data_IF_899659124554
#
_entry.id   IF_899659124554
#
_cell.length_a   1.000
_cell.length_b   1.000
_cell.length_c   1.000
_cell.angle_alpha   90.00
_cell.angle_beta   90.00
_cell.angle_gamma   90.00
#
_symmetry.space_group_name_H-M   'P 1'
#
loop_
_entity.id
_entity.type
_entity.pdbx_description
1 polymer ?
#
# COMPACT_ATOMS: atom_id res chain seq x y z
N UNK A 1 20.95 -21.47 32.92
CA UNK A 1 21.64 -21.57 31.82
C UNK A 1 20.42 -20.63 30.85
N UNK A 2 21.00 -19.70 30.73
CA UNK A 2 20.45 -18.83 29.83
C UNK A 2 20.00 -19.11 28.70
N UNK A 3 18.82 -19.21 27.75
CA UNK A 3 18.83 -19.14 26.17
C UNK A 3 18.16 -17.90 25.70
N UNK A 4 19.25 -17.04 25.73
CA UNK A 4 18.57 -15.84 25.07
C UNK A 4 18.14 -15.84 23.40
N UNK A 5 17.19 -16.12 22.96
CA UNK A 5 16.94 -16.34 21.30
C UNK A 5 15.43 -15.22 21.06
N UNK A 6 15.92 -14.26 21.01
CA UNK A 6 14.48 -13.03 20.65
C UNK A 6 13.90 -13.96 19.58
N UNK A 7 12.20 -13.74 19.67
CA UNK A 7 11.39 -14.12 18.95
C UNK A 7 12.04 -13.62 17.39
N UNK A 8 12.13 -14.57 16.83
CA UNK A 8 12.12 -14.61 15.20
C UNK A 8 11.27 -14.47 14.59
N UNK A 9 10.97 -12.95 14.15
CA UNK A 9 9.70 -12.53 13.19
C UNK A 9 9.32 -13.63 12.27
N UNK A 10 7.90 -14.01 12.55
CA UNK A 10 7.09 -14.38 11.70
C UNK A 10 6.94 -14.07 10.07
N UNK A 11 7.92 -14.90 9.37
CA UNK A 11 8.16 -13.90 7.89
C UNK A 11 6.82 -14.43 7.27
N UNK A 12 5.64 -15.52 7.58
CA UNK A 12 4.62 -16.31 7.21
C UNK A 12 3.46 -15.74 7.49
N UNK A 13 2.88 -15.42 8.42
CA UNK A 13 1.93 -14.86 9.21
C UNK A 13 1.44 -13.55 9.41
N UNK A 14 3.04 -13.00 10.14
CA UNK A 14 3.10 -11.44 10.84
C UNK A 14 4.25 -11.42 10.34
N UNK A 15 4.40 -10.80 8.94
CA UNK A 15 5.87 -10.21 9.19
C UNK A 15 5.88 -8.60 8.53
N UNK A 16 6.74 -8.54 9.22
CA UNK A 16 6.99 -7.10 9.48
C UNK A 16 6.71 -5.93 8.77
N UNK A 17 7.34 -6.60 7.22
CA UNK A 17 6.64 -5.47 6.28
C UNK A 17 5.58 -5.24 5.85
N UNK A 18 4.45 -6.18 6.57
CA UNK A 18 2.83 -6.00 6.59
C UNK A 18 2.13 -5.43 7.76
N UNK A 19 3.21 -5.76 8.61
CA UNK A 19 2.20 -5.37 10.17
C UNK A 19 1.98 -3.69 10.29
N UNK A 20 1.03 -3.49 11.09
CA UNK A 20 0.81 -2.11 11.23
C UNK A 20 1.57 -0.89 11.01
N UNK A 21 0.94 0.13 10.91
CA UNK A 21 1.78 1.65 10.67
C UNK A 21 1.29 2.39 11.98
N UNK A 22 1.89 3.41 12.47
CA UNK A 22 1.55 4.15 13.86
C UNK A 22 -0.06 4.66 13.24
N UNK A 23 -0.59 4.36 14.45
CA UNK A 23 -2.09 4.77 14.51
C UNK A 23 -2.96 3.76 13.38
N UNK A 24 -2.09 2.66 12.80
CA UNK A 24 -2.77 1.82 12.27
C UNK A 24 -3.36 0.41 13.16
N UNK A 25 -4.38 -0.25 13.25
CA UNK A 25 -4.55 -1.68 14.13
C UNK A 25 -4.70 -2.74 13.37
N UNK A 26 -4.81 -2.68 11.89
CA UNK A 26 -5.06 -3.79 11.04
C UNK A 26 -4.00 -4.00 9.99
N UNK A 27 -3.10 -5.42 9.38
CA UNK A 27 -2.67 -5.40 8.49
C UNK A 27 -2.70 -4.99 6.95
N UNK A 28 -2.13 -5.20 6.21
CA UNK A 28 -2.15 -4.70 4.76
C UNK A 28 -2.40 -5.95 4.16
N UNK A 29 -2.93 -7.09 4.58
CA UNK A 29 -4.21 -8.41 4.19
C UNK A 29 -5.34 -7.85 4.17
N UNK A 30 -5.23 -7.41 5.53
CA UNK A 30 -7.07 -6.92 5.77
C UNK A 30 -7.77 -5.83 4.96
N UNK A 31 -7.10 -5.10 4.00
CA UNK A 31 -7.16 -4.23 3.20
C UNK A 31 -7.12 -4.81 1.69
N UNK A 32 -6.46 -5.53 1.30
CA UNK A 32 -5.50 -5.69 0.09
C UNK A 32 -6.16 -6.87 -0.66
N UNK A 33 -7.08 -8.14 0.66
CA UNK A 33 -7.78 -8.71 0.21
C UNK A 33 -9.33 -8.36 -0.55
N UNK A 34 -9.67 -6.78 -0.09
CA UNK A 34 -10.68 -6.24 -0.45
C UNK A 34 -10.78 -5.91 -1.97
N UNK A 35 -9.37 -5.49 -2.14
CA UNK A 35 -9.14 -5.29 -3.59
C UNK A 35 -8.79 -6.31 -4.75
N UNK A 36 -9.43 -5.74 -6.04
CA UNK A 36 -9.11 -6.59 -7.49
C UNK A 36 -7.54 -6.70 -7.31
N UNK A 37 -7.03 -7.94 -7.99
CA UNK A 37 -5.42 -8.29 -7.92
C UNK A 37 -4.44 -7.30 -8.12
N UNK A 38 -5.08 -6.83 -9.39
CA UNK A 38 -3.68 -5.61 -9.69
C UNK A 38 -3.73 -4.55 -8.35
N UNK A 39 -4.89 -3.87 -7.98
CA UNK A 39 -4.98 -2.90 -7.43
C UNK A 39 -4.53 -3.52 -5.68
N UNK A 40 -5.11 -4.70 -5.44
CA UNK A 40 -3.97 -5.00 -3.92
C UNK A 40 -2.47 -5.14 -4.15
N UNK A 41 -2.05 -5.54 -5.07
CA UNK A 41 -0.60 -5.48 -5.25
C UNK A 41 -0.25 -4.44 -5.25
N UNK A 42 -0.57 -3.00 -6.10
CA UNK A 42 -0.24 -1.71 -5.68
C UNK A 42 -0.82 -1.19 -4.40
N UNK A 43 -1.34 -1.13 -3.74
CA UNK A 43 -1.25 -1.45 -2.10
C UNK A 43 -0.91 -1.81 -1.85
N UNK A 44 -0.50 -3.08 -1.71
CA UNK A 44 0.97 -4.34 -1.26
C UNK A 44 2.07 -3.53 -1.15
N UNK A 45 2.48 -2.81 -2.22
CA UNK A 45 3.91 -2.28 -2.40
C UNK A 45 4.20 -0.92 -1.80
N UNK A 46 2.68 -0.17 -2.07
CA UNK A 46 3.12 1.36 -1.63
C UNK A 46 3.21 0.54 -0.12
N UNK A 47 2.59 -0.09 0.75
CA UNK A 47 2.71 -0.34 1.84
C UNK A 47 4.12 -0.70 2.42
N UNK A 48 4.39 -1.70 2.06
CA UNK A 48 6.04 -2.09 1.63
C UNK A 48 7.74 -1.14 1.27
N UNK A 49 6.97 -0.38 0.45
CA UNK A 49 8.25 0.15 0.20
C UNK A 49 9.39 0.66 1.22
N UNK A 50 8.30 1.50 2.21
CA UNK A 50 9.53 2.06 3.24
C UNK A 50 10.08 0.68 4.16
N UNK A 51 9.62 -0.25 3.75
CA UNK A 51 10.23 -1.49 5.18
C UNK A 51 10.80 -2.16 4.55
N UNK A 52 10.92 -2.82 3.17
CA UNK A 52 11.48 -3.83 2.47
C UNK A 52 12.60 -3.27 1.26
N UNK A 53 11.41 -3.06 -0.14
CA UNK A 53 12.37 -2.68 -1.11
C UNK A 53 12.55 -1.18 -1.58
N UNK A 54 12.11 -0.28 -0.65
CA UNK A 54 11.53 1.06 -1.39
C UNK A 54 11.46 1.57 -2.64
N UNK A 55 12.27 2.20 -3.42
CA UNK A 55 11.75 2.35 -4.72
C UNK A 55 11.62 0.99 -5.68
N UNK A 56 11.97 -0.25 -5.68
CA UNK A 56 11.31 -1.46 -6.48
C UNK A 56 10.11 -1.29 -6.09
N UNK A 57 9.74 -1.68 -4.91
CA UNK A 57 7.98 -1.31 -4.18
C UNK A 57 7.70 -0.65 -5.50
N UNK A 58 7.59 0.56 -5.39
CA UNK A 58 7.24 1.71 -5.54
C UNK A 58 6.77 1.50 -7.63
N UNK A 59 7.98 1.24 -8.17
CA UNK A 59 8.17 0.68 -9.57
C UNK A 59 6.95 -0.35 -9.75
N UNK A 60 6.95 -1.35 -8.89
CA UNK A 60 5.99 -2.39 -8.88
C UNK A 60 4.50 -1.76 -9.11
N UNK A 61 4.40 -1.34 -7.79
CA UNK A 61 2.73 -0.58 -7.58
C UNK A 61 2.61 0.60 -8.51
N UNK A 62 3.42 1.32 -9.11
CA UNK A 62 3.05 1.83 -9.87
C UNK A 62 2.92 0.66 -12.03
N UNK A 63 3.18 -0.16 -12.25
CA UNK A 63 3.51 -1.31 -13.16
C UNK A 63 1.90 -1.70 -13.12
N UNK A 64 1.44 -2.05 -11.36
CA UNK A 64 0.07 -2.75 -11.19
C UNK A 64 -0.72 -1.66 -11.55
N UNK A 65 -0.71 -0.48 -11.13
CA UNK A 65 -1.80 0.54 -11.41
C UNK A 65 -1.97 0.83 -12.89
N UNK A 66 -1.04 0.61 -13.91
CA UNK A 66 -0.92 0.99 -15.46
C UNK A 66 -1.45 -0.11 -15.68
N UNK A 67 -1.35 -1.57 -15.35
CA UNK A 67 -2.03 -2.65 -15.80
C UNK A 67 -3.27 -2.78 -15.34
N UNK A 68 -4.35 -2.40 -14.36
CA UNK A 68 -5.74 -2.45 -14.00
C UNK A 68 -5.87 -0.98 -15.34
N UNK A 69 -5.56 0.20 -15.05
CA UNK A 69 -5.95 0.94 -15.94
C UNK A 69 -5.77 0.40 -17.89
N UNK A 70 -5.41 -0.10 -18.18
CA UNK A 70 -4.99 -0.27 -19.10
C UNK A 70 -6.40 -2.11 -19.50
N UNK A 71 -6.67 -2.44 -18.62
CA UNK A 71 -7.12 -3.98 -18.37
C UNK A 71 -8.65 -3.37 -17.75
N UNK A 72 -9.23 -2.15 -17.73
CA UNK A 72 -10.20 -1.52 -16.70
C UNK A 72 -11.05 -2.31 -15.75
N UNK A 73 -9.66 -3.23 -14.72
CA UNK A 73 -10.09 -3.78 -13.58
C UNK A 73 -11.08 -2.83 -12.74
N UNK A 74 -11.89 -3.28 -11.91
CA UNK A 74 -12.35 -3.00 -10.89
C UNK A 74 -11.88 -2.20 -9.70
N UNK A 75 -11.56 -1.66 -8.44
CA UNK A 75 -11.12 -0.83 -7.37
C UNK A 75 -10.97 -2.23 -6.76
N UNK A 76 -12.28 -2.77 -6.42
CA UNK A 76 -13.20 -3.42 -5.25
C UNK A 76 -13.10 -4.73 -5.72
N UNK A 77 -13.06 -5.82 -5.34
CA UNK A 77 -14.50 -6.80 -5.45
C UNK A 77 -14.97 -7.14 -4.36
N UNK A 78 -16.24 -7.41 -5.66
CA UNK A 78 -17.76 -7.47 -4.77
C UNK A 78 -18.16 -6.11 -4.04
N UNK A 79 -19.08 -6.10 -2.88
CA UNK A 79 -20.03 -5.40 -2.31
C UNK A 79 -19.39 -3.84 -2.27
N UNK A 80 -20.16 -2.83 -2.35
CA UNK A 80 -19.58 -1.23 -2.63
C UNK A 80 -18.61 -0.75 -1.52
N UNK A 81 -18.20 0.27 -2.06
CA UNK A 81 -16.87 1.09 -1.14
C UNK A 81 -17.16 1.37 0.22
N UNK A 82 -18.49 1.91 0.52
CA UNK A 82 -18.88 2.18 2.04
C UNK A 82 -18.64 1.50 3.17
N UNK A 83 -18.64 0.19 2.50
CA UNK A 83 -17.98 -0.79 3.61
C UNK A 83 -16.73 -1.37 4.10
N UNK A 84 -15.90 -0.60 2.92
CA UNK A 84 -14.17 -1.06 3.43
C UNK A 84 -13.73 0.45 4.00
N UNK A 85 -14.21 1.63 3.12
CA UNK A 85 -14.11 2.86 3.41
C UNK A 85 -13.07 3.38 4.74
N UNK A 86 -13.70 2.45 5.90
CA UNK A 86 -13.04 3.35 7.40
C UNK A 86 -11.59 2.53 7.68
N UNK A 87 -11.09 1.83 6.62
CA UNK A 87 -10.14 1.44 6.77
C UNK A 87 -8.62 2.23 5.73
N UNK A 88 -9.38 2.69 4.80
CA UNK A 88 -8.60 3.52 3.96
C UNK A 88 -8.23 4.57 4.28
N UNK A 89 -9.60 5.18 5.10
CA UNK A 89 -9.56 6.48 5.44
C UNK A 89 -8.53 6.46 7.21
N UNK A 90 -8.49 5.42 7.71
CA UNK A 90 -7.71 5.28 9.03
C UNK A 90 -6.00 5.40 8.36
N UNK A 91 -5.70 4.49 7.49
CA UNK A 91 -4.49 4.07 6.64
C UNK A 91 -4.26 5.37 5.71
N UNK A 92 -4.72 6.40 5.24
CA UNK A 92 -4.82 8.01 4.66
C UNK A 92 -4.08 8.64 5.32
N UNK A 93 -5.42 9.10 6.74
CA UNK A 93 -4.50 9.69 7.99
C UNK A 93 -3.56 9.62 8.35
N UNK A 94 -2.71 8.12 8.61
CA UNK A 94 -1.92 7.61 9.37
C UNK A 94 -0.67 7.84 8.76
N UNK A 95 -0.75 8.70 7.16
CA UNK A 95 0.82 8.28 6.73
C UNK A 95 1.24 10.02 6.32
N UNK A 96 2.40 10.02 6.76
CA UNK A 96 3.21 11.69 7.03
C UNK A 96 3.84 11.55 5.98
N UNK A 97 3.49 10.99 4.56
CA UNK A 97 4.10 11.62 3.27
C UNK A 97 2.82 12.33 2.24
N UNK A 98 2.41 13.32 2.17
CA UNK A 98 1.11 13.76 1.33
C UNK A 98 1.01 13.18 0.45
N UNK A 99 1.74 12.67 -0.75
CA UNK A 99 1.62 11.91 -1.72
C UNK A 99 1.03 10.35 -1.67
N UNK A 100 1.65 9.73 -0.10
CA UNK A 100 0.79 8.17 0.37
C UNK A 100 -0.44 8.28 0.65
N UNK A 101 -0.67 9.92 0.95
CA UNK A 101 -1.80 10.38 1.18
C UNK A 101 -2.93 10.39 0.37
N UNK A 102 -2.30 10.90 -0.96
CA UNK A 102 -2.86 10.99 -2.24
C UNK A 102 -3.69 9.80 -2.42
N UNK A 103 -2.42 8.78 -2.40
CA UNK A 103 -2.37 7.63 -3.21
C UNK A 103 -3.64 6.67 -2.54
N UNK A 104 -3.65 6.12 -1.23
CA UNK A 104 -4.92 5.59 -0.52
C UNK A 104 -6.19 6.54 -0.73
N UNK A 105 -6.19 7.89 -0.53
CA UNK A 105 -7.50 8.47 -1.13
C UNK A 105 -7.72 8.33 -2.30
N UNK A 106 -6.74 8.00 -3.24
CA UNK A 106 -7.34 7.90 -4.51
C UNK A 106 -8.11 7.04 -4.63
N UNK A 107 -7.29 5.62 -4.06
CA UNK A 107 -8.19 4.46 -3.91
C UNK A 107 -9.22 4.14 -3.56
N UNK A 108 -9.43 4.77 -2.85
CA UNK A 108 -10.45 4.99 -1.59
C UNK A 108 -11.77 6.12 -2.53
N UNK A 109 -11.55 6.90 -3.48
CA UNK A 109 -12.76 7.28 -4.05
C UNK A 109 -12.97 6.94 -5.61
N UNK A 110 -12.59 5.76 -5.74
CA UNK A 110 -12.05 5.25 -7.03
C UNK A 110 -11.48 5.88 -8.37
N UNK A 111 -10.26 6.53 -7.91
CA UNK A 111 -9.56 7.56 -8.80
C UNK A 111 -8.30 6.65 -9.35
N UNK A 112 -7.84 5.63 -10.22
CA UNK A 112 -6.97 4.78 -10.48
C UNK A 112 -5.32 5.74 -10.93
N UNK A 113 -6.33 6.34 -12.08
CA UNK A 113 -5.50 7.62 -12.65
C UNK A 113 -4.31 8.28 -11.78
N UNK A 114 -4.94 9.06 -10.51
CA UNK A 114 -4.49 9.52 -9.07
C UNK A 114 -3.97 9.10 -8.30
N UNK A 115 -4.19 7.55 -8.21
CA UNK A 115 -3.57 6.60 -7.57
C UNK A 115 -2.11 6.42 -8.22
N UNK A 116 -1.95 6.39 -9.56
CA UNK A 116 -1.21 5.86 -10.25
C UNK A 116 0.19 7.07 -10.33
N UNK A 117 -0.50 8.60 -10.90
CA UNK A 117 0.37 9.61 -10.61
C UNK A 117 0.92 9.62 -9.25
N UNK A 118 0.28 10.18 -8.22
CA UNK A 118 0.87 9.76 -6.71
C UNK A 118 2.04 8.77 -6.51
N UNK A 119 2.20 7.42 -7.13
CA UNK A 119 3.20 6.69 -7.34
C UNK A 119 4.42 7.44 -8.04
N UNK A 120 3.85 7.52 -9.59
CA UNK A 120 4.88 8.03 -10.13
C UNK A 120 5.80 9.63 -9.46
N UNK A 121 5.08 10.34 -8.94
CA UNK A 121 5.77 11.61 -7.92
C UNK A 121 6.45 10.94 -7.03
N UNK A 122 5.70 9.96 -6.13
CA UNK A 122 6.97 9.26 -4.92
C UNK A 122 8.22 8.56 -5.58
N UNK A 123 8.11 8.14 -6.92
CA UNK A 123 9.32 7.77 -7.69
C UNK A 123 9.98 9.12 -8.37
N UNK A 124 9.99 9.83 -8.42
CA UNK A 124 10.79 11.19 -8.65
C UNK A 124 11.37 11.36 -7.76
N UNK A 125 10.72 11.35 -6.67
CA UNK A 125 11.36 11.47 -5.12
C UNK A 125 12.69 11.01 -4.30
N UNK A 126 12.43 9.68 -5.01
CA UNK A 126 13.91 8.83 -5.12
C UNK A 126 14.78 9.37 -5.71
N UNK A 127 14.70 10.05 -7.07
CA UNK A 127 15.38 10.65 -7.57
C UNK A 127 16.71 11.06 -6.98
N UNK A 128 17.97 11.97 -7.68
CA UNK A 128 19.16 12.68 -7.40
C UNK A 128 18.90 13.42 -6.08
N UNK A 129 17.91 14.30 -5.84
CA UNK A 129 17.16 15.58 -5.67
C UNK A 129 17.13 15.54 -4.01
N UNK A 130 16.84 13.88 -3.46
CA UNK A 130 16.02 13.29 -2.03
C UNK A 130 17.34 13.21 -1.17
N UNK A 131 18.68 14.12 -1.06
CA UNK A 131 19.92 14.69 -0.18
C UNK A 131 20.13 15.84 0.05
#
# INVERSE_FOLDING_TARGET
MSDLTGDAADMVNHPPHYQPIAGVTFECIDVTRQLSFNVGNAVKYVWRADRKNGLQDLEKAHWYLRDAIAHGDPIYVGATPWQFDARLTVLARAQSSPLRTVFFNSIRMCLLDSARDAVEQMILGYGPTGL
#
